data_IF_796744024113
#
_entry.id   IF_796744024113
#
_cell.length_a   1.000
_cell.length_b   1.000
_cell.length_c   1.000
_cell.angle_alpha   90.00
_cell.angle_beta   90.00
_cell.angle_gamma   90.00
#
_symmetry.space_group_name_H-M   'P 1'
#
loop_
_entity.id
_entity.type
_entity.pdbx_description
1 polymer ?
#
# COMPACT_ATOMS: atom_id res chain seq x y z
N UNK A 1 22.64 10.26 -3.89
CA UNK A 1 21.84 9.77 -3.87
C UNK A 1 21.91 8.30 -2.60
N UNK A 2 20.69 8.22 -2.88
CA UNK A 2 19.93 8.03 -1.52
C UNK A 2 19.38 6.22 -1.69
N UNK A 3 20.11 5.65 -1.13
CA UNK A 3 19.62 4.07 -0.91
C UNK A 3 18.91 3.76 -0.22
N UNK A 4 17.55 3.54 -0.51
CA UNK A 4 16.36 3.21 -0.08
C UNK A 4 16.50 2.16 0.75
N UNK A 5 16.79 1.72 1.91
CA UNK A 5 16.90 0.56 2.98
C UNK A 5 15.30 0.31 3.01
N UNK A 6 14.92 -1.26 2.87
CA UNK A 6 13.30 -1.52 2.58
C UNK A 6 13.13 -0.92 3.96
N UNK A 7 12.38 -0.04 3.13
CA UNK A 7 10.64 0.93 4.24
C UNK A 7 9.44 0.82 3.05
N UNK A 8 9.90 0.33 1.80
CA UNK A 8 8.95 -0.03 0.94
C UNK A 8 7.43 0.02 0.43
N UNK A 9 6.89 -0.57 1.83
CA UNK A 9 5.06 -0.54 2.22
C UNK A 9 4.62 0.23 3.29
N UNK A 10 5.75 0.85 3.96
CA UNK A 10 5.43 1.40 4.99
C UNK A 10 5.09 3.22 4.53
N UNK A 11 5.63 3.85 4.06
CA UNK A 11 5.32 4.91 3.71
C UNK A 11 4.34 5.20 2.55
N UNK A 12 4.54 5.03 1.78
CA UNK A 12 2.83 4.70 0.63
C UNK A 12 1.46 4.33 1.45
N UNK A 13 1.57 3.33 2.68
CA UNK A 13 0.11 3.03 3.28
C UNK A 13 0.02 4.59 4.45
N UNK A 14 0.97 5.14 4.53
CA UNK A 14 1.12 6.18 6.03
C UNK A 14 0.05 6.98 5.00
N UNK A 15 0.86 7.55 3.77
CA UNK A 15 0.59 8.86 3.18
C UNK A 15 -1.03 8.32 2.77
N UNK A 16 -1.26 7.67 2.46
CA UNK A 16 -2.43 7.06 2.16
C UNK A 16 -3.52 7.13 3.08
N UNK A 17 -3.26 6.86 3.92
CA UNK A 17 -4.05 7.02 5.15
C UNK A 17 -4.31 8.49 5.92
N UNK A 18 -2.99 9.22 5.83
CA UNK A 18 -3.43 10.67 6.41
C UNK A 18 -4.35 11.23 5.24
N UNK A 19 -3.81 11.17 3.94
CA UNK A 19 -4.75 11.71 3.09
C UNK A 19 -6.19 11.38 2.49
N UNK A 20 -6.48 9.96 3.39
CA UNK A 20 -8.21 9.88 3.44
C UNK A 20 -8.53 10.52 4.75
N UNK A 21 -7.79 10.53 5.78
CA UNK A 21 -8.54 11.59 7.00
C UNK A 21 -8.09 13.11 6.45
N UNK A 22 -7.20 13.56 5.99
CA UNK A 22 -7.62 14.77 5.35
C UNK A 22 -8.79 15.27 4.78
N UNK A 23 -9.00 14.67 3.53
CA UNK A 23 -10.36 14.71 2.93
C UNK A 23 -11.80 14.28 3.67
N UNK A 24 -11.84 13.53 4.49
CA UNK A 24 -12.86 13.65 5.73
C UNK A 24 -13.03 14.91 6.15
N UNK A 25 -11.51 15.03 6.69
CA UNK A 25 -11.69 16.69 7.64
C UNK A 25 -12.35 17.71 6.79
N UNK A 26 -11.31 18.08 5.63
CA UNK A 26 -12.08 18.78 4.23
C UNK A 26 -13.86 18.70 4.12
N UNK A 27 -14.06 17.35 4.09
CA UNK A 27 -15.61 17.31 3.79
C UNK A 27 -15.77 16.83 2.19
N UNK A 28 -14.35 16.55 1.34
CA UNK A 28 -14.47 16.08 0.17
C UNK A 28 -14.92 14.81 0.39
N UNK A 29 -15.64 13.75 1.37
CA UNK A 29 -15.58 12.60 1.41
C UNK A 29 -16.02 12.66 2.15
N UNK A 30 -17.31 11.78 2.24
CA UNK A 30 -18.57 11.31 3.57
C UNK A 30 -18.33 10.21 4.18
N UNK A 31 -18.13 10.78 5.21
CA UNK A 31 -18.03 9.57 6.45
C UNK A 31 -19.58 8.99 6.26
N UNK A 32 -19.38 7.89 6.42
CA UNK A 32 -20.45 6.78 6.61
C UNK A 32 -20.97 6.73 7.90
N UNK A 33 -22.44 6.74 7.77
CA UNK A 33 -23.15 7.33 9.23
C UNK A 33 -22.89 5.78 10.34
N UNK A 34 -23.09 6.32 11.61
CA UNK A 34 -22.25 5.53 12.86
C UNK A 34 -23.07 4.17 12.90
N UNK A 35 -24.21 3.50 12.13
CA UNK A 35 -24.65 2.65 11.95
C UNK A 35 -23.86 1.70 10.91
N UNK A 36 -23.68 2.93 9.97
CA UNK A 36 -23.21 1.90 8.72
C UNK A 36 -21.70 1.31 8.92
N UNK A 37 -20.95 1.88 10.01
CA UNK A 37 -19.48 1.82 10.12
C UNK A 37 -19.27 0.88 11.03
N UNK A 38 -20.75 0.67 11.92
CA UNK A 38 -20.34 -0.61 13.27
C UNK A 38 -20.76 -1.80 12.09
N UNK A 39 -22.06 -1.52 11.27
CA UNK A 39 -22.09 -2.73 10.82
C UNK A 39 -21.34 -3.35 9.42
N UNK A 40 -20.49 -2.36 9.11
CA UNK A 40 -19.04 -3.06 8.31
C UNK A 40 -18.05 -3.57 9.54
N UNK A 41 -17.77 -2.91 10.83
CA UNK A 41 -16.74 -3.10 11.20
C UNK A 41 -16.99 -4.90 12.12
N UNK A 42 -18.35 -5.17 12.42
CA UNK A 42 -18.81 -6.35 12.68
C UNK A 42 -18.69 -7.79 12.02
N UNK A 43 -18.22 -7.29 10.57
CA UNK A 43 -18.38 -8.03 9.93
C UNK A 43 -17.41 -8.32 8.94
N UNK A 44 -16.03 -9.27 9.34
CA UNK A 44 -14.90 -9.42 8.80
C UNK A 44 -15.07 -10.54 7.58
N UNK A 45 -16.26 -11.06 7.71
CA UNK A 45 -16.37 -11.37 5.90
C UNK A 45 -16.68 -10.38 4.67
N UNK A 46 -16.78 -9.32 5.28
CA UNK A 46 -16.94 -8.19 4.25
C UNK A 46 -15.70 -7.34 4.19
N UNK A 47 -14.89 -7.99 4.62
CA UNK A 47 -13.32 -7.24 5.04
C UNK A 47 -12.26 -7.47 4.44
N UNK A 48 -12.18 -8.76 3.19
CA UNK A 48 -11.10 -9.74 2.92
C UNK A 48 -9.71 -9.02 2.28
N UNK A 49 -9.90 -7.61 2.46
CA UNK A 49 -8.72 -6.85 1.79
C UNK A 49 -7.91 -6.45 3.38
N UNK A 50 -8.74 -6.58 4.49
CA UNK A 50 -8.03 -6.10 5.82
C UNK A 50 -6.99 -7.05 6.07
N UNK A 51 -6.98 -8.26 5.92
CA UNK A 51 -6.59 -9.33 5.97
C UNK A 51 -5.42 -9.89 4.72
N UNK A 52 -5.88 -9.70 3.70
CA UNK A 52 -5.68 -11.07 2.51
C UNK A 52 -4.71 -10.00 1.40
N UNK A 53 -5.07 -8.81 1.48
CA UNK A 53 -3.57 -7.89 0.93
C UNK A 53 -4.46 -6.38 1.04
N UNK A 54 -3.04 -5.75 1.76
CA UNK A 54 -2.82 -4.47 2.44
C UNK A 54 -3.00 -3.29 1.24
N UNK A 55 -2.38 -3.78 -0.77
CA UNK A 55 -2.68 -3.17 -1.66
C UNK A 55 -3.59 -3.13 -2.23
N UNK A 56 -5.18 -4.01 -1.69
CA UNK A 56 -6.04 -3.27 -1.91
C UNK A 56 -7.11 -2.40 -0.78
N UNK A 57 -6.57 -2.01 -0.34
CA UNK A 57 -6.62 -1.13 1.02
C UNK A 57 -6.12 -0.04 0.56
N UNK A 58 -5.26 0.04 0.04
CA UNK A 58 -4.04 0.95 -0.60
C UNK A 58 -4.87 1.98 -1.85
N UNK A 59 -5.39 0.64 -2.52
CA UNK A 59 -6.08 1.36 -3.62
C UNK A 59 -7.40 2.05 -3.82
N UNK A 60 -7.96 1.11 -2.76
CA UNK A 60 -9.59 1.93 -2.03
C UNK A 60 -9.23 3.36 -1.58
N UNK A 61 -8.19 3.32 -0.75
CA UNK A 61 -8.19 4.53 -0.17
C UNK A 61 -7.64 5.82 -1.32
N UNK A 62 -6.56 4.84 -2.17
CA UNK A 62 -6.50 6.11 -3.37
C UNK A 62 -7.31 6.87 -4.19
N UNK A 63 -8.47 5.71 -4.52
CA UNK A 63 -10.01 5.94 -5.13
C UNK A 63 -11.08 6.47 -4.33
N UNK A 64 -10.95 6.37 -3.35
CA UNK A 64 -11.79 7.71 -2.54
C UNK A 64 -11.09 9.39 -2.20
N UNK A 65 -10.24 9.09 -1.92
CA UNK A 65 -9.51 10.58 -1.69
C UNK A 65 -8.72 11.32 -2.87
N UNK A 66 -9.39 10.88 -4.15
CA UNK A 66 -9.27 11.28 -5.29
C UNK A 66 -8.29 12.34 -5.94
N UNK A 67 -6.99 12.44 -5.35
CA UNK A 67 -5.44 13.08 -5.64
C UNK A 67 -4.84 12.53 -4.97
N UNK A 68 -3.78 11.33 -5.44
CA UNK A 68 -3.00 10.68 -4.63
C UNK A 68 -1.97 9.81 -5.81
N UNK A 69 -0.54 10.10 -5.51
CA UNK A 69 -0.68 9.25 -6.72
C UNK A 69 -0.34 7.42 -6.86
N UNK A 70 -1.01 7.22 -7.62
CA UNK A 70 -1.80 5.92 -7.70
C UNK A 70 -0.92 4.84 -7.28
N UNK A 71 -1.04 3.85 -6.22
CA UNK A 71 -0.51 2.82 -6.16
C UNK A 71 0.46 2.35 -7.02
N UNK A 72 1.52 2.09 -6.62
CA UNK A 72 2.85 1.92 -8.39
C UNK A 72 3.52 0.50 -7.60
N UNK A 73 2.23 -1.02 -9.08
CA UNK A 73 2.29 -1.63 -8.77
C UNK A 73 4.01 -2.15 -8.77
N UNK A 74 4.92 -1.74 -9.52
CA UNK A 74 6.30 -1.77 -9.40
C UNK A 74 6.73 -2.03 -8.20
N UNK A 75 6.35 -1.03 -6.72
CA UNK A 75 6.80 -1.64 -5.60
C UNK A 75 5.87 -3.26 -4.69
N UNK A 76 4.78 -3.62 -5.51
CA UNK A 76 4.94 -4.83 -4.94
C UNK A 76 5.35 -5.68 -5.50
N UNK A 77 5.98 -5.61 -7.07
CA UNK A 77 6.46 -6.89 -7.53
C UNK A 77 7.96 -6.70 -6.89
N UNK A 78 8.45 -5.59 -6.56
CA UNK A 78 9.85 -5.48 -5.52
C UNK A 78 9.51 -6.22 -4.40
N UNK A 79 8.68 -5.88 -3.99
CA UNK A 79 8.27 -6.95 -2.14
C UNK A 79 8.06 -8.08 -2.71
N UNK A 80 7.66 -8.52 -3.30
CA UNK A 80 7.17 -10.03 -3.73
C UNK A 80 8.43 -10.66 -4.41
N UNK A 81 9.64 -9.91 -5.03
CA UNK A 81 11.14 -10.43 -5.13
C UNK A 81 11.59 -10.40 -3.99
N UNK A 82 11.30 -9.47 -3.01
CA UNK A 82 12.39 -9.79 -2.42
C UNK A 82 12.00 -10.74 -1.24
N UNK A 83 10.58 -11.32 -1.02
CA UNK A 83 9.97 -11.49 -0.03
C UNK A 83 10.45 -13.72 -0.59
N UNK A 84 10.58 -13.36 -2.19
CA UNK A 84 10.98 -14.73 -2.84
C UNK A 84 12.79 -14.97 -2.29
N UNK A 85 13.45 -13.74 -2.65
CA UNK A 85 14.89 -14.44 -2.08
C UNK A 85 15.05 -14.27 -0.88
N UNK A 86 14.53 -13.64 0.78
CA UNK A 86 14.38 -13.88 1.81
C UNK A 86 13.93 -15.68 1.79
N UNK A 87 12.76 -15.93 1.18
CA UNK A 87 12.37 -17.34 1.74
C UNK A 87 13.48 -18.38 1.09
N UNK A 88 14.25 -17.93 0.23
CA UNK A 88 14.91 -19.04 -0.27
C UNK A 88 16.96 -18.97 0.49
N UNK A 89 16.95 -17.79 1.13
CA UNK A 89 18.15 -17.38 1.85
C UNK A 89 17.96 -15.91 2.42
N UNK A 90 17.60 -15.92 3.95
CA UNK A 90 17.46 -14.56 4.70
C UNK A 90 18.83 -13.96 4.70
N UNK A 91 20.21 -14.00 4.07
CA UNK A 91 20.93 -13.62 4.07
C UNK A 91 21.55 -12.49 3.24
N UNK A 92 20.75 -12.63 2.03
CA UNK A 92 20.65 -11.85 0.66
C UNK A 92 19.74 -11.35 0.40
N UNK A 93 18.85 -11.29 1.21
CA UNK A 93 17.37 -10.18 0.47
C UNK A 93 17.53 -8.89 0.23
N UNK A 94 18.61 -8.63 1.24
CA UNK A 94 19.11 -7.12 1.05
C UNK A 94 20.28 -6.37 0.13
N UNK A 95 20.93 -7.25 -0.79
CA UNK A 95 21.91 -7.26 -1.05
C UNK A 95 21.81 -6.83 -2.72
N UNK A 96 20.07 -6.77 -3.46
CA UNK A 96 19.64 -6.52 -4.52
C UNK A 96 19.52 -4.54 -4.33
N UNK A 97 19.60 -4.03 -5.10
CA UNK A 97 19.49 -2.44 -5.76
C UNK A 97 18.49 -2.91 -6.31
N UNK A 98 17.23 -1.81 -6.20
CA UNK A 98 16.34 -1.68 -7.35
C UNK A 98 15.98 -0.08 -8.39
N UNK A 99 15.84 -0.16 -9.14
CA UNK A 99 15.44 1.17 -9.67
C UNK A 99 13.87 0.38 -10.36
N UNK A 100 12.98 1.74 -10.13
CA UNK A 100 11.67 1.69 -11.07
C UNK A 100 11.91 2.11 -12.43
N UNK A 101 11.50 1.43 -13.37
CA UNK A 101 11.55 1.38 -14.70
C UNK A 101 10.10 2.22 -15.25
N UNK A 102 9.23 1.61 -14.79
CA UNK A 102 7.94 2.03 -15.18
C UNK A 102 6.83 2.06 -14.01
N UNK A 103 5.36 1.96 -14.77
CA UNK A 103 4.46 1.77 -13.40
C UNK A 103 4.51 0.10 -12.74
N UNK A 104 4.80 -0.53 -13.23
CA UNK A 104 4.90 -2.20 -13.44
C UNK A 104 6.12 -2.88 -13.21
N UNK A 105 7.35 -2.10 -13.78
CA UNK A 105 8.58 -2.76 -14.04
C UNK A 105 9.42 -2.17 -13.38
N UNK A 106 10.67 -2.74 -12.61
CA UNK A 106 12.09 -2.29 -12.40
C UNK A 106 12.93 -3.55 -12.96
N UNK A 107 13.91 -3.00 -12.44
CA UNK A 107 15.56 -3.33 -12.77
C UNK A 107 16.30 -3.76 -11.70
N UNK A 108 16.96 -4.50 -11.31
CA UNK A 108 18.03 -5.08 -10.23
C UNK A 108 19.27 -4.60 -10.43
N UNK A 109 19.73 -3.67 -10.36
CA UNK A 109 21.28 -3.34 -10.28
C UNK A 109 22.40 -4.04 -9.59
#
# INVERSE_FOLDING_TARGET
MGLMRLYILFFPYGDHEASYIKAMLEGSVDIPAYNERIAVIGDDSKRPWLYNSHWEWDKELASIAGNFEPFQPALKNIRDHVLKVKAKDFSKFRLDAFRITGSDSFEIL
#
